data_IF_247914661364
#
_entry.id   IF_247914661364
#
_cell.length_a   1.000
_cell.length_b   1.000
_cell.length_c   1.000
_cell.angle_alpha   90.00
_cell.angle_beta   90.00
_cell.angle_gamma   90.00
#
_symmetry.space_group_name_H-M   'P 1'
#
loop_
_entity.id
_entity.type
_entity.pdbx_description
1 polymer ?
#
# COMPACT_ATOMS: atom_id res chain seq x y z
N UNK A 1 -0.65 -7.95 -3.71
CA UNK A 1 0.51 -8.93 -4.83
C UNK A 1 0.90 -7.88 -5.88
N UNK A 2 1.70 -8.01 -5.67
CA UNK A 2 2.48 -7.61 -6.88
C UNK A 2 3.33 -8.68 -7.77
N UNK A 3 4.07 -8.20 -8.87
CA UNK A 3 4.82 -9.55 -9.48
C UNK A 3 5.71 -8.84 -10.88
N UNK A 4 7.22 -9.27 -11.25
CA UNK A 4 7.96 -8.87 -12.41
C UNK A 4 7.24 -9.78 -13.37
N UNK A 5 7.62 -9.02 -14.77
CA UNK A 5 7.53 -9.99 -15.83
C UNK A 5 6.21 -10.23 -16.74
N UNK A 6 5.72 -11.58 -16.73
CA UNK A 6 4.53 -12.16 -17.76
C UNK A 6 3.32 -11.75 -17.04
N UNK A 7 2.56 -11.06 -18.02
CA UNK A 7 0.98 -10.74 -17.43
C UNK A 7 0.02 -11.87 -17.25
N UNK A 8 -0.32 -12.22 -16.76
CA UNK A 8 -1.47 -13.45 -16.49
C UNK A 8 -1.76 -13.60 -18.15
N UNK A 9 -1.98 -15.21 -17.71
CA UNK A 9 -2.19 -16.16 -18.68
C UNK A 9 -3.74 -16.74 -18.47
N UNK A 10 -4.87 -15.74 -19.45
CA UNK A 10 -6.48 -15.91 -19.25
C UNK A 10 -6.52 -17.47 -20.22
N UNK A 11 -6.13 -18.04 -21.15
CA UNK A 11 -6.61 -19.09 -22.14
C UNK A 11 -6.71 -20.02 -21.01
N UNK A 12 -6.06 -20.21 -19.86
CA UNK A 12 -7.05 -21.56 -18.64
C UNK A 12 -8.62 -21.22 -18.84
N UNK A 13 -8.79 -20.04 -18.77
CA UNK A 13 -10.58 -19.54 -18.85
C UNK A 13 -11.37 -19.81 -20.08
N UNK A 14 -10.21 -19.73 -21.21
CA UNK A 14 -11.21 -19.99 -22.59
C UNK A 14 -11.82 -21.17 -22.73
N UNK A 15 -11.49 -22.39 -22.35
CA UNK A 15 -11.72 -23.37 -22.78
C UNK A 15 -12.83 -24.23 -21.89
N UNK A 16 -12.90 -23.84 -20.71
CA UNK A 16 -14.29 -24.20 -20.39
C UNK A 16 -14.58 -23.18 -19.29
N UNK A 17 -15.71 -22.85 -18.58
CA UNK A 17 -15.94 -21.99 -17.44
C UNK A 17 -15.57 -22.37 -16.13
N UNK A 18 -14.95 -21.84 -14.78
CA UNK A 18 -14.78 -21.75 -13.88
C UNK A 18 -13.13 -22.87 -13.04
N UNK A 19 -12.43 -22.55 -14.13
CA UNK A 19 -11.12 -23.44 -13.61
C UNK A 19 -10.73 -22.63 -12.34
N UNK A 20 -11.17 -22.13 -11.81
CA UNK A 20 -10.82 -21.68 -10.45
C UNK A 20 -9.83 -20.50 -10.41
N UNK A 21 -8.38 -20.34 -9.63
CA UNK A 21 -7.72 -19.31 -9.64
C UNK A 21 -6.69 -19.50 -10.76
N UNK A 22 -6.22 -17.96 -11.29
CA UNK A 22 -5.04 -17.84 -12.21
C UNK A 22 -4.30 -17.44 -11.89
N UNK A 23 -3.08 -18.05 -11.10
CA UNK A 23 -1.78 -17.28 -10.56
C UNK A 23 -1.24 -16.17 -11.26
N UNK A 24 -0.87 -14.92 -11.39
CA UNK A 24 0.11 -14.63 -11.91
C UNK A 24 1.41 -14.77 -12.83
N UNK A 25 1.30 -14.98 -14.20
CA UNK A 25 2.28 -15.55 -15.23
C UNK A 25 3.86 -15.06 -14.35
N UNK A 26 4.05 -14.36 -14.36
CA UNK A 26 5.25 -13.48 -14.54
C UNK A 26 5.97 -14.31 -12.68
N UNK A 27 7.55 -13.71 -12.46
CA UNK A 27 8.10 -14.16 -11.39
C UNK A 27 8.23 -13.07 -10.12
N UNK A 28 8.77 -13.20 -8.75
CA UNK A 28 8.77 -12.83 -8.15
C UNK A 28 7.47 -12.01 -7.28
N UNK A 29 6.93 -13.05 -7.10
CA UNK A 29 5.11 -12.74 -6.57
C UNK A 29 5.38 -12.05 -5.11
N UNK A 30 5.16 -11.19 -5.33
CA UNK A 30 5.36 -10.47 -3.33
C UNK A 30 4.25 -10.13 -3.25
N UNK A 31 3.36 -10.72 -1.78
CA UNK A 31 2.08 -10.40 -1.02
C UNK A 31 2.77 -9.42 -0.05
N UNK A 32 2.92 -7.48 -0.42
CA UNK A 32 2.89 -6.63 0.49
C UNK A 32 2.51 -6.60 2.02
N UNK A 33 1.37 -6.80 1.71
CA UNK A 33 0.57 -6.81 2.55
C UNK A 33 -1.08 -7.76 2.69
N UNK A 34 -1.58 -8.32 3.86
CA UNK A 34 -1.96 -8.82 4.41
C UNK A 34 -3.49 -8.53 5.03
N UNK A 35 -5.02 -8.34 4.65
CA UNK A 35 -5.71 -7.47 5.94
C UNK A 35 -5.88 -6.08 5.55
N UNK A 36 -6.17 -5.87 6.55
CA UNK A 36 -6.59 -4.30 6.76
C UNK A 36 -5.01 -3.60 6.62
N UNK A 37 -5.34 -2.21 5.54
CA UNK A 37 -4.07 -1.28 4.79
C UNK A 37 -4.30 -0.75 6.23
N UNK A 38 -5.19 -0.11 6.49
CA UNK A 38 -4.87 1.52 7.14
C UNK A 38 -5.75 1.18 8.71
N UNK A 39 -5.17 1.60 9.80
CA UNK A 39 -5.37 1.25 11.11
C UNK A 39 -5.23 2.99 12.16
N UNK A 40 -6.28 3.03 13.23
CA UNK A 40 -5.95 3.77 13.93
C UNK A 40 -5.23 3.28 15.52
N UNK A 41 -3.98 3.73 16.32
CA UNK A 41 -3.44 2.96 16.64
C UNK A 41 -3.64 3.07 17.77
N UNK A 42 -3.91 2.98 19.39
CA UNK A 42 -3.57 4.15 19.92
C UNK A 42 -1.45 4.07 20.79
N UNK A 43 -0.90 3.67 20.35
CA UNK A 43 -0.07 3.91 19.89
C UNK A 43 0.92 2.99 18.66
N UNK A 44 2.38 3.60 18.55
CA UNK A 44 3.69 2.65 17.82
C UNK A 44 3.88 0.98 18.05
N UNK A 45 3.41 0.80 19.06
CA UNK A 45 3.40 -0.97 20.06
C UNK A 45 2.39 -1.36 19.88
N UNK A 46 1.42 -0.68 19.80
CA UNK A 46 -0.29 -1.36 19.82
C UNK A 46 -0.06 -2.47 18.47
N UNK A 47 -0.59 -3.61 18.68
CA UNK A 47 -1.20 -4.73 18.02
C UNK A 47 -1.60 -4.31 16.66
N UNK A 48 -1.75 -4.90 15.64
CA UNK A 48 -2.30 -4.41 14.33
C UNK A 48 -3.58 -5.04 14.49
N UNK A 49 -4.56 -4.41 14.18
CA UNK A 49 -5.92 -4.82 14.60
C UNK A 49 -6.47 -6.35 13.68
N UNK A 50 -7.23 -7.09 14.06
CA UNK A 50 -7.60 -8.16 13.24
C UNK A 50 -8.62 -7.88 12.68
N UNK A 51 -9.12 -7.32 12.37
CA UNK A 51 -10.57 -6.52 12.34
C UNK A 51 -10.66 -5.12 11.93
N UNK A 52 -11.16 -4.80 10.59
CA UNK A 52 -11.45 -3.26 10.47
C UNK A 52 -12.54 -2.76 11.09
N UNK A 53 -11.69 -1.12 12.14
CA UNK A 53 -12.98 0.02 13.14
C UNK A 53 -14.04 -0.21 12.13
N UNK A 54 -15.27 -0.76 11.95
CA UNK A 54 -16.11 -0.68 10.95
C UNK A 54 -16.37 0.97 10.57
N UNK A 55 -16.36 1.63 11.66
CA UNK A 55 -16.00 3.02 11.18
C UNK A 55 -15.00 3.38 10.29
N UNK A 56 -13.92 3.02 10.26
CA UNK A 56 -12.73 2.85 9.68
C UNK A 56 -12.81 1.69 8.44
N UNK A 57 -13.64 0.93 7.80
CA UNK A 57 -13.71 0.15 7.40
C UNK A 57 -13.34 0.68 5.63
N UNK A 58 -12.67 -0.07 4.69
CA UNK A 58 -12.20 0.70 3.62
C UNK A 58 -13.46 0.44 2.90
N UNK A 59 -13.65 1.58 1.62
CA UNK A 59 -14.75 1.46 1.08
C UNK A 59 -13.99 2.09 -0.23
N UNK A 60 -13.98 1.30 -1.15
CA UNK A 60 -13.52 1.37 -2.92
C UNK A 60 -14.24 2.39 -3.45
N UNK A 61 -14.18 3.03 -4.29
CA UNK A 61 -15.15 4.18 -4.92
C UNK A 61 -14.19 4.09 -6.48
N UNK A 62 -14.10 3.34 -6.54
CA UNK A 62 -13.63 3.09 -8.16
C UNK A 62 -12.16 3.84 -8.51
N UNK A 63 -11.95 4.33 -9.72
CA UNK A 63 -10.45 4.66 -10.13
C UNK A 63 -10.63 5.60 -11.39
N UNK A 64 -10.02 6.38 -11.55
CA UNK A 64 -9.54 7.36 -12.88
C UNK A 64 -8.08 7.00 -13.63
N UNK A 65 -7.89 7.20 -14.97
CA UNK A 65 -7.31 7.28 -15.78
C UNK A 65 -6.68 8.28 -15.98
N UNK A 66 -5.18 8.32 -15.66
CA UNK A 66 -4.60 9.67 -16.32
C UNK A 66 -4.56 9.49 -18.02
N UNK A 67 -3.64 10.31 -18.70
CA UNK A 67 -3.90 10.29 -20.37
C UNK A 67 -2.99 9.10 -20.62
N UNK A 68 -1.90 8.76 -19.88
CA UNK A 68 -1.39 7.07 -20.46
C UNK A 68 -1.96 6.04 -19.71
N UNK A 69 -3.28 6.04 -19.51
CA UNK A 69 -4.24 4.83 -19.00
C UNK A 69 -3.80 4.31 -17.65
N UNK A 70 -2.84 5.04 -16.98
CA UNK A 70 -2.68 5.08 -15.74
C UNK A 70 -3.54 5.14 -14.64
N UNK A 71 -3.72 4.36 -13.33
CA UNK A 71 -5.01 4.34 -12.75
C UNK A 71 -4.60 4.88 -11.40
N UNK A 72 -5.82 5.75 -11.15
CA UNK A 72 -5.85 6.57 -9.55
C UNK A 72 -6.52 5.83 -9.04
N UNK A 73 -6.61 5.07 -7.97
CA UNK A 73 -7.48 4.04 -7.28
C UNK A 73 -8.38 4.88 -5.89
N UNK A 74 -9.42 5.09 -5.68
CA UNK A 74 -10.08 5.82 -4.67
C UNK A 74 -10.55 5.20 -3.67
N UNK A 75 -10.44 5.00 -2.55
CA UNK A 75 -10.80 4.88 -1.64
C UNK A 75 -11.26 5.98 -0.34
N UNK A 76 -12.27 5.47 0.70
CA UNK A 76 -12.47 6.12 1.99
C UNK A 76 -12.20 5.43 3.03
N UNK A 77 -11.51 5.82 4.13
CA UNK A 77 -11.56 5.06 5.48
C UNK A 77 -12.18 5.83 6.66
N UNK A 78 -13.50 5.83 6.45
CA UNK A 78 -14.49 6.49 7.37
C UNK A 78 -14.74 7.98 6.42
N UNK A 79 -14.45 9.25 7.43
CA UNK A 79 -14.62 10.56 6.58
C UNK A 79 -13.19 11.04 5.41
N UNK A 80 -11.87 10.39 5.65
CA UNK A 80 -10.94 10.32 5.37
C UNK A 80 -11.17 9.32 3.86
N UNK A 81 -10.78 10.45 2.71
CA UNK A 81 -10.56 10.07 1.40
C UNK A 81 -8.94 9.94 0.79
N UNK A 82 -8.54 9.16 0.33
CA UNK A 82 -7.18 7.95 -0.51
C UNK A 82 -7.30 8.03 -1.72
N UNK A 83 -6.50 8.60 -2.28
CA UNK A 83 -6.27 8.50 -4.06
C UNK A 83 -4.38 8.26 -3.82
N UNK A 84 -4.69 6.69 -4.74
CA UNK A 84 -3.16 5.82 -4.55
C UNK A 84 -3.57 5.61 -6.44
N UNK A 85 -1.85 6.47 -6.58
CA UNK A 85 -1.27 6.44 -7.32
C UNK A 85 0.32 5.36 -7.86
N UNK A 86 -0.37 4.18 -8.80
CA UNK A 86 1.14 3.76 -8.81
C UNK A 86 1.73 3.94 -10.34
N UNK A 87 2.62 4.30 -10.40
CA UNK A 87 3.55 4.74 -11.64
C UNK A 87 4.45 3.62 -11.95
N UNK A 88 4.82 3.00 -12.83
CA UNK A 88 6.10 2.09 -13.30
C UNK A 88 7.18 3.12 -13.20
N UNK A 89 8.31 2.41 -13.13
CA UNK A 89 9.48 3.08 -13.23
C UNK A 89 9.96 2.72 -14.82
N UNK A 90 10.50 3.76 -15.96
CA UNK A 90 11.19 3.06 -17.38
C UNK A 90 12.03 2.41 -17.46
N UNK A 91 12.44 2.31 -16.71
CA UNK A 91 13.45 1.03 -16.36
C UNK A 91 13.28 -0.11 -16.15
N UNK A 92 11.80 -0.36 -15.83
CA UNK A 92 11.32 -1.71 -15.08
C UNK A 92 11.84 -2.27 -14.00
N UNK A 93 12.64 -1.61 -13.34
CA UNK A 93 13.44 -1.75 -11.91
C UNK A 93 12.53 -1.89 -10.88
N UNK A 94 11.16 -1.40 -11.01
CA UNK A 94 10.00 -1.14 -10.02
C UNK A 94 9.07 -0.32 -10.49
N UNK A 95 8.67 0.18 -9.36
CA UNK A 95 6.91 1.11 -9.35
C UNK A 95 7.27 2.07 -8.37
N UNK A 96 6.97 3.42 -8.34
CA UNK A 96 6.40 4.23 -7.49
C UNK A 96 4.78 3.91 -7.19
N UNK A 97 4.43 4.23 -5.75
CA UNK A 97 3.24 4.60 -5.09
C UNK A 97 3.45 6.09 -4.59
N UNK A 98 2.00 6.79 -4.84
CA UNK A 98 1.79 7.90 -4.24
C UNK A 98 0.54 8.25 -4.01
N UNK A 99 0.62 7.99 -2.83
CA UNK A 99 -0.78 8.05 -2.25
C UNK A 99 -1.11 9.26 -1.36
N UNK A 100 -2.12 10.24 -1.76
CA UNK A 100 -3.05 11.41 -1.04
C UNK A 100 -4.10 11.02 -0.37
N UNK A 101 -3.51 11.20 1.00
CA UNK A 101 -4.85 11.27 2.05
C UNK A 101 -5.31 12.48 2.02
N UNK A 102 -6.53 13.02 2.17
CA UNK A 102 -7.74 14.13 2.08
C UNK A 102 -8.52 14.05 3.45
N UNK A 103 -7.81 14.93 4.75
CA UNK A 103 -8.59 14.86 6.27
C UNK A 103 -9.83 16.07 5.93
N UNK A 104 -11.01 15.80 6.06
CA UNK A 104 -11.64 16.48 6.21
C UNK A 104 -11.74 17.23 7.67
N UNK A 105 -12.40 18.78 7.17
CA UNK A 105 -12.75 19.45 8.84
C UNK A 105 -14.19 19.21 9.22
N UNK A 106 -14.40 18.98 10.35
CA UNK A 106 -13.11 18.93 11.56
C UNK A 106 -12.47 17.30 11.38
N UNK A 107 -11.29 16.91 11.68
CA UNK A 107 -10.34 16.65 11.74
C UNK A 107 -9.72 16.65 13.04
N UNK A 108 -8.99 15.40 13.34
CA UNK A 108 -8.51 15.18 14.83
C UNK A 108 -6.93 15.67 14.88
N UNK A 109 -6.70 16.54 15.61
CA UNK A 109 -5.33 17.35 16.31
C UNK A 109 -4.85 15.47 16.99
N UNK A 110 -3.60 15.53 16.81
CA UNK A 110 -3.20 14.34 17.79
C UNK A 110 -3.42 13.15 17.43
N UNK A 111 -4.48 12.41 16.50
CA UNK A 111 -4.55 11.55 15.97
C UNK A 111 -4.43 10.93 14.99
N UNK A 112 -3.18 9.68 14.97
CA UNK A 112 -2.61 9.17 13.73
C UNK A 112 -3.42 8.12 13.09
N UNK A 113 -3.25 8.13 11.12
CA UNK A 113 -3.92 7.20 10.43
C UNK A 113 -2.56 6.02 10.42
N UNK A 114 -2.04 4.84 10.79
CA UNK A 114 -0.83 3.80 10.19
C UNK A 114 -1.46 3.69 9.08
N UNK A 115 -0.56 3.52 7.93
CA UNK A 115 -0.76 2.28 7.00
C UNK A 115 0.37 1.37 6.82
N UNK A 116 -0.46 -0.03 7.33
CA UNK A 116 0.92 -1.09 6.75
C UNK A 116 0.88 -0.94 5.26
N UNK A 117 2.34 -0.56 5.44
CA UNK A 117 2.70 -0.76 3.71
C UNK A 117 3.46 -2.40 3.61
N UNK A 118 4.22 -2.85 4.77
CA UNK A 118 4.32 -4.39 4.24
C UNK A 118 4.07 -5.23 5.84
N UNK A 119 4.00 -6.51 5.67
CA UNK A 119 3.61 -7.92 6.42
C UNK A 119 3.51 -9.10 5.62
N UNK A 120 3.83 -10.01 7.18
CA UNK A 120 3.24 -11.39 6.53
C UNK A 120 4.85 -12.03 5.75
N UNK A 121 5.86 -11.24 6.54
CA UNK A 121 7.05 -11.69 5.60
C UNK A 121 8.21 -10.55 6.44
N UNK A 122 9.79 -11.06 6.09
CA UNK A 122 10.40 -10.39 6.70
C UNK A 122 10.80 -9.15 6.41
N UNK A 123 10.50 -8.36 7.18
CA UNK A 123 10.97 -6.74 6.87
C UNK A 123 12.52 -6.53 7.74
N UNK A 124 13.66 -5.45 6.94
CA UNK A 124 14.51 -5.49 7.73
C UNK A 124 14.65 -3.57 7.42
N UNK A 125 15.31 -2.99 8.53
CA UNK A 125 15.56 -1.81 8.39
C UNK A 125 16.57 -1.24 7.58
N UNK A 126 17.25 -0.99 6.79
CA UNK A 126 18.12 -0.38 6.02
C UNK A 126 18.68 1.05 6.94
N UNK A 127 18.20 1.90 6.46
CA UNK A 127 18.59 3.47 6.42
C UNK A 127 17.21 3.93 7.39
N UNK A 128 16.77 5.06 7.76
CA UNK A 128 15.80 5.76 8.04
C UNK A 128 14.78 5.91 7.18
N UNK A 129 14.82 5.84 6.02
CA UNK A 129 13.57 5.59 4.87
C UNK A 129 14.00 4.48 4.09
N UNK A 130 14.48 3.06 3.97
CA UNK A 130 15.02 2.60 3.34
C UNK A 130 14.75 0.73 3.80
N UNK A 131 13.98 0.06 3.20
CA UNK A 131 13.59 -1.20 3.76
C UNK A 131 13.85 -2.22 3.13
N UNK A 132 14.31 -3.40 3.39
CA UNK A 132 14.31 -5.07 2.97
C UNK A 132 12.73 -5.38 3.04
N UNK A 133 12.28 -6.12 2.44
CA UNK A 133 10.87 -7.29 2.36
C UNK A 133 11.57 -8.62 1.60
N UNK A 134 11.64 -9.71 2.38
CA UNK A 134 11.81 -10.95 2.32
C UNK A 134 12.68 -11.33 1.11
N UNK A 135 13.80 -10.06 1.26
CA UNK A 135 15.15 -10.57 0.34
C UNK A 135 14.77 -10.20 -1.31
N UNK A 136 13.58 -10.12 -1.43
CA UNK A 136 13.27 -9.94 -2.97
C UNK A 136 13.03 -8.22 -3.15
N UNK A 137 12.74 -7.41 -2.49
CA UNK A 137 12.03 -6.21 -2.82
C UNK A 137 12.89 -5.43 -1.89
N UNK A 138 13.51 -4.11 -2.51
CA UNK A 138 14.17 -3.02 -1.76
C UNK A 138 13.03 -2.18 -1.51
N UNK A 139 11.91 -1.58 -0.40
CA UNK A 139 10.94 -0.31 0.09
C UNK A 139 11.76 1.05 0.63
N UNK A 140 11.38 2.23 -0.65
CA UNK A 140 12.05 3.39 -0.13
C UNK A 140 10.57 3.91 0.11
N UNK A 141 10.61 5.12 1.23
CA UNK A 141 9.52 6.01 1.35
C UNK A 141 10.58 7.33 1.23
N UNK A 142 10.57 7.83 -0.24
CA UNK A 142 11.03 9.58 -0.06
C UNK A 142 10.20 10.31 1.09
N UNK A 143 9.11 9.89 0.46
CA UNK A 143 8.13 11.23 1.19
C UNK A 143 7.21 10.68 2.35
N UNK A 144 7.16 11.39 3.20
CA UNK A 144 5.98 10.93 4.35
C UNK A 144 6.06 12.29 5.67
N UNK A 145 5.26 12.71 6.00
CA UNK A 145 5.66 13.67 7.04
C UNK A 145 5.69 13.34 7.94
N UNK A 146 5.03 12.16 8.76
CA UNK A 146 5.78 11.36 10.14
C UNK A 146 6.78 10.61 9.33
N UNK A 147 7.45 9.94 10.35
CA UNK A 147 8.94 8.67 9.94
C UNK A 147 8.13 7.44 9.70
N UNK A 148 8.66 6.73 8.84
CA UNK A 148 8.13 5.49 8.89
C UNK A 148 9.31 4.28 9.74
N UNK A 149 8.34 3.69 10.20
CA UNK A 149 9.28 2.41 11.40
C UNK A 149 9.20 1.40 10.85
N UNK A 150 9.57 0.44 11.70
CA UNK A 150 9.65 -0.99 11.31
C UNK A 150 9.22 -1.54 12.78
N UNK A 151 8.09 -2.50 13.35
CA UNK A 151 7.82 -3.10 14.26
C UNK A 151 7.05 -4.63 13.61
N UNK A 152 8.27 -5.23 14.43
CA UNK A 152 8.78 -6.63 14.79
C UNK A 152 8.47 -6.97 12.91
N UNK A 153 7.92 -7.58 11.72
CA UNK A 153 7.89 -7.87 10.78
C UNK A 153 7.06 -7.14 9.98
N UNK A 154 6.88 -5.31 10.31
CA UNK A 154 6.00 -4.93 9.87
C UNK A 154 6.50 -3.63 9.46
N UNK A 155 6.03 -2.85 8.06
CA UNK A 155 6.75 -1.20 7.75
C UNK A 155 5.28 -0.86 8.06
N UNK A 156 5.10 0.46 8.75
CA UNK A 156 4.28 1.29 9.31
C UNK A 156 4.76 2.36 8.84
N UNK A 157 3.61 3.40 8.22
CA UNK A 157 3.67 5.04 8.18
C UNK A 157 2.46 5.39 8.93
N UNK A 158 3.06 6.56 9.73
CA UNK A 158 2.48 7.38 10.64
C UNK A 158 1.63 8.48 9.47
N UNK A 159 0.51 8.66 9.52
CA UNK A 159 -0.31 9.81 8.61
C UNK A 159 -1.00 11.07 10.01
N UNK A 160 -0.79 12.05 9.96
CA UNK A 160 -1.56 12.98 10.58
C UNK A 160 -2.66 12.70 10.07
N UNK A 161 -3.69 13.17 11.26
CA UNK A 161 -5.34 13.15 11.01
C UNK A 161 -5.81 15.05 10.85
N UNK A 162 -4.74 15.71 11.32
CA UNK A 162 -5.29 16.86 10.85
C UNK A 162 -6.16 17.50 9.81
N UNK A 163 -6.58 18.08 9.78
CA UNK A 163 -7.16 18.37 7.97
C UNK A 163 -6.37 19.25 7.19
N UNK A 164 -6.58 18.38 5.83
CA UNK A 164 -5.88 18.90 4.82
C UNK A 164 -5.73 17.48 3.97
N UNK A 165 -4.55 18.06 3.04
CA UNK A 165 -3.87 17.19 1.97
C UNK A 165 -2.58 16.57 2.46
N UNK A 166 -2.72 15.00 2.85
CA UNK A 166 -1.51 14.53 3.31
C UNK A 166 -0.78 13.26 2.43
N UNK A 167 0.51 13.63 1.62
CA UNK A 167 1.33 12.86 0.91
C UNK A 167 2.40 11.91 1.06
N UNK A 168 1.89 10.27 0.72
CA UNK A 168 2.98 9.64 0.96
C UNK A 168 3.38 8.94 -0.22
N UNK A 169 4.80 8.79 -0.16
CA UNK A 169 5.37 8.56 -1.77
C UNK A 169 6.38 6.83 -1.40
N UNK A 170 6.36 6.25 -1.86
CA UNK A 170 6.68 5.01 -1.72
C UNK A 170 7.54 4.31 -3.09
N UNK A 171 8.83 3.94 -3.26
CA UNK A 171 9.55 3.25 -3.94
C UNK A 171 9.77 1.76 -3.88
N UNK A 172 9.34 1.03 -4.73
CA UNK A 172 9.29 -0.27 -4.67
C UNK A 172 10.39 -1.03 -5.84
N UNK A 173 11.19 -1.16 -5.65
CA UNK A 173 12.05 -1.83 -6.53
C UNK A 173 13.08 -3.37 -6.38
N UNK A 174 12.17 -4.09 -7.12
CA UNK A 174 12.93 -5.39 -7.65
C UNK A 174 14.65 -6.14 -7.06
N UNK A 175 14.92 -6.75 -5.81
CA UNK A 175 16.48 -6.99 -6.68
C UNK A 175 16.82 -8.21 -7.86
#
# INVERSE_FOLDING_TARGET
MIWKGDFIDGGRHWINRGQGFQPPAGEQVITLNRGIPFAVLESQTSKWPNEADLKMAPRFRGYSLNKQQQPTFKYHFGPVAAHDYPSPKEDGSGFTRTITINVPSPGSAGEQLYFRVLSGGSVQSGNERTFSFENDLIVSVPLSELPPFTRENELLIPIPLTPGKHNVTIDYTWK
#
